data_IF_033688841229
#
_entry.id   IF_033688841229
#
_cell.length_a   1.000
_cell.length_b   1.000
_cell.length_c   1.000
_cell.angle_alpha   90.00
_cell.angle_beta   90.00
_cell.angle_gamma   90.00
#
_symmetry.space_group_name_H-M   'P 1'
#
loop_
_entity.id
_entity.type
_entity.pdbx_description
1 polymer ?
#
# COMPACT_ATOMS: atom_id res chain seq x y z
N UNK A 1 30.26 23.31 2.95
CA UNK A 1 30.06 23.80 3.58
C UNK A 1 28.76 24.05 4.53
N UNK A 2 29.02 23.96 5.80
CA UNK A 2 27.67 24.21 6.39
C UNK A 2 27.50 25.69 6.88
N UNK A 3 26.47 26.63 6.08
CA UNK A 3 26.47 27.98 6.88
C UNK A 3 25.94 28.45 8.07
N UNK A 4 26.58 28.36 8.63
CA UNK A 4 26.01 28.05 9.75
C UNK A 4 24.75 28.40 10.87
N UNK A 5 24.84 27.19 12.14
CA UNK A 5 23.30 27.55 12.88
C UNK A 5 23.34 28.69 13.74
N UNK A 6 21.86 29.26 13.16
CA UNK A 6 21.42 30.32 13.82
C UNK A 6 20.06 29.52 15.14
N UNK A 7 20.31 30.66 16.53
CA UNK A 7 19.48 30.34 17.19
C UNK A 7 18.58 31.89 17.51
N UNK A 8 17.12 31.54 17.38
CA UNK A 8 16.27 32.74 17.48
C UNK A 8 16.49 33.21 18.95
N UNK A 9 16.47 34.50 19.74
CA UNK A 9 16.56 34.62 20.72
C UNK A 9 14.87 35.00 21.34
N UNK A 10 14.09 33.81 22.25
CA UNK A 10 12.36 34.26 22.43
C UNK A 10 12.62 35.70 23.01
N UNK A 11 13.35 36.03 23.45
CA UNK A 11 13.12 37.34 24.07
C UNK A 11 12.75 38.62 24.02
N UNK A 12 14.27 38.72 22.69
CA UNK A 12 14.49 39.67 21.73
C UNK A 12 14.64 39.54 20.84
N UNK A 13 14.05 38.40 20.09
CA UNK A 13 14.17 38.52 18.87
C UNK A 13 15.37 37.78 17.69
N UNK A 14 16.39 38.69 17.96
CA UNK A 14 17.49 38.21 17.36
C UNK A 14 17.63 37.23 17.28
N UNK A 15 18.63 36.75 15.88
CA UNK A 15 18.79 35.97 15.45
C UNK A 15 20.46 35.68 16.01
N UNK A 16 21.15 34.68 16.45
CA UNK A 16 22.67 34.62 17.38
C UNK A 16 22.96 33.44 16.45
N UNK A 17 24.34 33.88 15.72
CA UNK A 17 25.34 32.15 15.27
C UNK A 17 25.28 31.16 16.26
N UNK A 18 25.04 30.21 16.55
CA UNK A 18 25.61 29.24 17.45
C UNK A 18 26.87 29.23 17.81
N UNK A 19 27.86 30.16 17.21
CA UNK A 19 29.34 30.35 17.60
C UNK A 19 29.41 30.90 17.89
N UNK A 20 28.92 32.44 17.94
CA UNK A 20 28.71 33.66 18.97
C UNK A 20 27.27 33.55 20.16
N UNK A 21 27.09 31.92 20.71
CA UNK A 21 26.99 32.06 21.67
C UNK A 21 27.55 32.27 22.99
N UNK A 22 28.67 32.42 22.92
CA UNK A 22 29.33 32.98 23.85
C UNK A 22 30.00 34.29 23.93
N UNK A 23 29.42 35.26 22.85
CA UNK A 23 28.71 36.55 22.93
C UNK A 23 27.84 36.62 23.50
N UNK A 24 27.81 37.28 24.79
CA UNK A 24 26.57 37.29 25.75
C UNK A 24 25.64 38.73 24.88
N UNK A 25 24.67 37.99 24.93
CA UNK A 25 23.28 39.18 24.62
C UNK A 25 23.16 39.79 25.98
N UNK A 26 23.67 41.29 26.27
CA UNK A 26 23.95 41.90 27.30
C UNK A 26 22.77 41.88 28.40
N UNK A 27 21.45 41.89 27.98
CA UNK A 27 20.46 41.75 28.47
C UNK A 27 20.23 40.60 29.11
N UNK A 28 21.12 39.72 29.33
CA UNK A 28 20.71 38.41 29.69
C UNK A 28 21.79 37.32 30.48
N UNK A 29 22.60 38.29 31.44
CA UNK A 29 23.84 38.44 31.74
C UNK A 29 24.66 37.28 32.80
N UNK A 30 23.25 36.28 33.58
CA UNK A 30 23.98 35.76 34.70
C UNK A 30 23.93 34.72 34.80
N UNK A 31 22.51 33.53 34.49
CA UNK A 31 22.77 32.53 35.54
C UNK A 31 22.33 30.72 34.36
N UNK A 32 22.55 31.33 32.97
CA UNK A 32 22.07 29.68 32.08
C UNK A 32 23.13 30.10 31.01
N UNK A 33 24.64 30.67 31.04
CA UNK A 33 26.06 30.40 30.09
C UNK A 33 26.68 28.98 30.34
N UNK A 34 26.76 29.00 31.54
CA UNK A 34 27.51 28.01 31.74
C UNK A 34 27.49 26.02 31.40
N UNK A 35 25.86 26.12 31.61
CA UNK A 35 25.61 24.69 31.53
C UNK A 35 25.45 24.73 29.66
N UNK A 36 24.80 26.23 29.04
CA UNK A 36 24.72 25.97 27.54
C UNK A 36 26.11 26.27 27.10
N UNK A 37 27.05 26.64 27.32
CA UNK A 37 28.49 26.57 26.75
C UNK A 37 29.30 25.07 27.18
N UNK A 38 28.64 24.08 27.77
CA UNK A 38 28.93 22.71 28.17
C UNK A 38 27.92 21.79 27.08
N UNK A 39 27.05 21.92 27.10
CA UNK A 39 25.58 21.29 26.34
C UNK A 39 26.87 21.90 24.46
N UNK A 40 26.66 22.60 24.30
CA UNK A 40 27.12 22.88 22.85
C UNK A 40 28.63 22.42 22.46
N UNK A 41 29.36 22.55 23.60
CA UNK A 41 30.79 21.95 23.44
C UNK A 41 31.03 20.90 23.41
N UNK A 42 29.79 19.95 24.13
CA UNK A 42 29.69 18.31 24.31
C UNK A 42 29.03 17.99 22.75
N UNK A 43 28.10 18.70 22.02
CA UNK A 43 27.50 18.66 20.80
C UNK A 43 28.77 18.68 19.83
N UNK A 44 29.36 19.62 19.81
CA UNK A 44 30.70 19.57 18.67
C UNK A 44 32.02 19.37 18.96
N UNK A 45 32.19 18.58 20.46
CA UNK A 45 33.37 17.32 20.20
C UNK A 45 32.81 16.30 20.48
N UNK A 46 31.41 15.47 20.31
CA UNK A 46 31.19 14.65 20.26
C UNK A 46 31.00 14.05 18.84
N UNK A 47 31.06 15.05 18.16
CA UNK A 47 30.60 14.69 16.39
C UNK A 47 31.75 13.69 15.77
N UNK A 48 32.87 13.19 16.12
CA UNK A 48 33.05 12.35 16.10
C UNK A 48 32.01 10.45 16.04
N UNK A 49 31.06 10.51 16.78
CA UNK A 49 30.41 9.70 16.88
C UNK A 49 29.48 9.68 15.98
N UNK A 50 28.75 8.18 15.65
CA UNK A 50 27.83 7.89 14.52
C UNK A 50 26.73 8.01 14.98
N UNK A 51 26.21 8.50 16.18
CA UNK A 51 24.83 8.36 16.73
C UNK A 51 24.34 10.25 15.71
N UNK A 52 23.04 9.81 14.91
CA UNK A 52 22.28 10.47 14.30
C UNK A 52 21.19 11.38 15.41
N UNK A 53 21.32 11.01 16.87
CA UNK A 53 20.81 12.07 17.83
C UNK A 53 21.72 11.90 19.26
N UNK A 54 21.04 13.06 20.23
CA UNK A 54 21.76 13.29 21.17
C UNK A 54 20.34 13.56 22.12
N UNK A 55 20.36 12.82 23.27
CA UNK A 55 19.19 13.08 24.10
C UNK A 55 19.83 13.76 25.32
N UNK A 56 18.87 14.95 25.56
CA UNK A 56 19.36 16.00 26.08
C UNK A 56 18.25 16.20 27.67
N UNK A 57 18.75 15.99 28.69
CA UNK A 57 17.52 15.79 30.02
C UNK A 57 17.50 16.77 30.24
N UNK A 58 15.99 17.76 29.56
CA UNK A 58 15.42 18.79 30.77
C UNK A 58 14.89 18.33 31.67
N UNK A 59 14.59 19.05 33.23
CA UNK A 59 14.32 18.45 34.17
C UNK A 59 12.84 18.22 34.35
N UNK A 60 12.71 17.27 33.21
CA UNK A 60 11.26 16.35 33.06
C UNK A 60 11.76 14.84 32.11
N UNK A 61 10.41 14.90 31.03
CA UNK A 61 11.13 14.19 29.71
C UNK A 61 12.45 14.17 29.47
N UNK A 62 12.96 13.21 28.58
CA UNK A 62 14.22 13.26 27.96
C UNK A 62 13.79 13.60 26.46
N UNK A 63 14.60 14.88 25.58
CA UNK A 63 14.24 15.36 24.74
C UNK A 63 15.29 14.61 23.72
N UNK A 64 15.08 14.25 22.53
CA UNK A 64 16.11 13.54 21.21
C UNK A 64 16.32 14.96 20.51
N UNK A 65 17.46 14.93 20.29
CA UNK A 65 18.09 16.08 19.56
C UNK A 65 18.49 15.62 18.37
N UNK A 66 17.90 15.28 17.41
CA UNK A 66 18.72 14.58 15.42
C UNK A 66 19.31 16.09 15.08
N UNK A 67 20.40 15.58 14.80
CA UNK A 67 21.01 16.13 13.61
C UNK A 67 20.67 16.33 12.36
N UNK A 68 19.67 17.36 11.74
CA UNK A 68 19.21 17.17 10.31
C UNK A 68 20.52 18.40 9.19
N UNK A 69 20.69 17.44 8.63
CA UNK A 69 21.78 18.15 7.87
C UNK A 69 21.19 18.79 6.71
N UNK A 70 20.88 20.01 6.80
CA UNK A 70 20.50 21.38 5.62
C UNK A 70 21.07 20.57 4.16
N UNK A 71 20.08 20.30 2.94
CA UNK A 71 20.57 19.64 2.24
C UNK A 71 20.88 21.11 1.37
N UNK A 72 21.90 20.90 0.48
CA UNK A 72 22.87 22.35 -0.50
C UNK A 72 21.93 21.46 -1.63
N UNK A 73 21.10 21.10 -2.16
CA UNK A 73 20.39 20.53 -3.47
C UNK A 73 19.23 20.25 -3.23
N UNK A 74 18.14 19.85 -3.96
CA UNK A 74 16.98 19.74 -3.60
C UNK A 74 17.18 17.55 -4.16
N UNK A 75 16.18 17.32 -3.58
CA UNK A 75 16.51 15.46 -3.95
C UNK A 75 15.91 15.36 -5.64
N UNK A 76 15.35 16.09 -6.53
CA UNK A 76 15.36 16.22 -7.46
C UNK A 76 16.62 16.18 -8.31
N UNK A 77 17.37 16.88 -8.20
CA UNK A 77 17.89 17.60 -8.76
C UNK A 77 19.79 16.72 -8.41
N UNK A 78 19.66 15.82 -7.35
CA UNK A 78 20.84 15.34 -6.91
C UNK A 78 20.54 13.44 -7.73
N UNK A 79 22.44 13.57 -7.38
CA UNK A 79 22.84 12.43 -8.44
C UNK A 79 22.10 10.86 -7.29
N UNK A 80 21.87 9.90 -8.02
CA UNK A 80 21.41 8.70 -7.78
C UNK A 80 22.04 7.95 -6.43
N UNK A 81 23.16 8.25 -5.99
CA UNK A 81 24.32 7.88 -5.00
C UNK A 81 23.89 8.74 -4.10
N UNK A 82 23.41 9.72 -3.97
CA UNK A 82 23.32 10.94 -2.84
C UNK A 82 21.54 10.81 -2.39
N UNK A 83 20.71 10.50 -3.76
CA UNK A 83 19.39 9.67 -3.34
C UNK A 83 19.28 9.06 -2.46
N UNK A 84 20.50 7.92 -2.51
CA UNK A 84 20.38 6.66 -2.03
C UNK A 84 20.58 7.25 -0.04
N UNK A 85 21.55 7.63 -0.36
CA UNK A 85 22.21 7.81 1.20
C UNK A 85 20.78 8.98 1.67
N UNK A 86 20.59 9.75 0.88
CA UNK A 86 19.22 10.17 1.81
C UNK A 86 18.38 9.33 2.62
N UNK A 87 17.90 8.80 1.62
CA UNK A 87 16.58 7.59 1.74
C UNK A 87 17.10 6.33 2.80
N UNK A 88 18.63 6.22 2.67
CA UNK A 88 18.96 5.19 3.98
C UNK A 88 19.14 6.24 5.28
N UNK A 89 19.38 7.24 5.51
CA UNK A 89 19.83 7.84 6.38
C UNK A 89 17.87 8.39 7.31
N UNK A 90 16.93 8.45 6.08
CA UNK A 90 15.55 9.12 6.47
C UNK A 90 14.91 7.57 6.85
N UNK A 91 14.95 6.10 6.58
CA UNK A 91 14.80 5.09 6.74
C UNK A 91 15.41 4.88 8.12
N UNK A 92 16.42 4.95 8.30
CA UNK A 92 17.09 4.51 9.83
C UNK A 92 16.64 5.45 10.66
N UNK A 93 16.36 6.74 10.16
CA UNK A 93 15.98 7.41 11.60
C UNK A 93 14.03 7.75 11.42
N UNK A 94 13.47 6.31 10.62
CA UNK A 94 12.15 6.38 11.18
C UNK A 94 12.23 4.55 11.43
N UNK A 95 12.93 3.89 11.36
CA UNK A 95 13.02 2.95 12.25
C UNK A 95 13.48 3.68 13.61
N UNK A 96 13.98 3.89 14.21
CA UNK A 96 14.43 4.78 15.95
C UNK A 96 13.68 5.45 15.96
N UNK A 97 12.60 5.82 15.44
CA UNK A 97 11.65 6.60 16.13
C UNK A 97 10.28 5.82 16.04
N UNK A 98 10.21 5.14 15.33
CA UNK A 98 9.28 3.63 15.35
C UNK A 98 9.36 2.52 16.37
N UNK A 99 10.67 2.16 16.89
CA UNK A 99 11.38 1.30 17.52
C UNK A 99 10.79 0.34 16.39
N UNK A 100 11.13 0.38 14.89
CA UNK A 100 11.89 -0.94 14.45
C UNK A 100 10.20 -1.00 13.48
N UNK A 101 9.12 -0.01 13.19
CA UNK A 101 7.49 -0.21 12.91
C UNK A 101 7.56 0.60 11.43
N UNK A 102 8.65 1.05 10.94
CA UNK A 102 8.43 1.61 9.66
C UNK A 102 7.24 1.83 9.31
N UNK A 103 7.05 0.71 8.49
CA UNK A 103 5.90 0.29 7.56
C UNK A 103 4.94 0.88 7.85
N UNK A 104 4.53 0.94 9.36
CA UNK A 104 2.98 1.11 9.89
C UNK A 104 3.10 3.04 9.88
N UNK A 105 4.12 3.61 9.93
CA UNK A 105 4.53 4.69 9.77
C UNK A 105 4.10 5.29 8.54
N UNK A 106 4.53 4.62 7.35
CA UNK A 106 4.54 4.86 6.15
C UNK A 106 3.29 4.52 5.65
N UNK A 107 2.56 3.51 6.26
CA UNK A 107 1.07 3.56 5.74
C UNK A 107 0.42 4.64 6.02
N UNK A 108 0.25 5.04 7.05
CA UNK A 108 -0.09 6.58 7.96
C UNK A 108 0.13 7.97 7.50
N UNK A 109 1.53 7.71 6.67
CA UNK A 109 2.43 8.72 5.77
C UNK A 109 1.70 8.88 4.17
N UNK A 110 1.29 7.15 3.99
CA UNK A 110 0.41 7.78 2.91
C UNK A 110 -1.14 7.99 2.95
N UNK A 111 -1.84 7.65 3.75
CA UNK A 111 -2.88 7.98 4.38
C UNK A 111 -3.63 9.18 4.69
N UNK A 112 -2.16 10.18 5.05
CA UNK A 112 -2.74 11.38 5.28
C UNK A 112 -1.90 12.00 4.13
N UNK A 113 -1.89 11.54 2.87
CA UNK A 113 -1.85 12.31 1.39
C UNK A 113 -3.26 12.57 0.88
N UNK A 114 -2.86 13.93 0.13
CA UNK A 114 -4.63 14.31 -0.39
C UNK A 114 -5.19 12.83 -1.46
N UNK A 115 -6.28 12.88 -1.74
CA UNK A 115 -7.00 12.09 -2.76
C UNK A 115 -6.28 12.12 -4.15
N UNK A 116 -6.37 13.25 -4.50
CA UNK A 116 -5.39 13.69 -5.52
C UNK A 116 -4.17 13.30 -5.95
N UNK A 117 -3.05 13.57 -4.82
CA UNK A 117 -1.98 12.85 -4.89
C UNK A 117 -1.83 11.78 -4.67
N UNK A 118 -2.60 10.96 -4.08
CA UNK A 118 -2.79 9.26 -3.82
C UNK A 118 -3.31 8.74 -5.40
N UNK A 119 -3.87 8.98 -6.45
CA UNK A 119 -4.13 9.10 -7.75
C UNK A 119 -3.40 9.33 -8.61
N UNK A 120 -2.54 10.70 -8.14
CA UNK A 120 -1.10 10.85 -9.13
C UNK A 120 -0.08 9.97 -8.97
N UNK A 121 0.34 9.52 -7.71
CA UNK A 121 1.55 8.89 -7.29
C UNK A 121 0.96 7.13 -8.22
N UNK A 122 -0.54 6.82 -7.68
CA UNK A 122 -0.70 5.80 -8.47
C UNK A 122 -0.72 5.56 -10.20
N UNK A 123 -1.27 6.88 -10.86
CA UNK A 123 -0.61 7.21 -11.75
C UNK A 123 0.59 6.95 -12.57
N UNK A 124 1.64 7.49 -12.18
CA UNK A 124 3.10 7.76 -11.53
C UNK A 124 4.24 6.32 -11.55
N UNK A 125 3.35 5.28 -10.88
CA UNK A 125 4.23 4.06 -10.48
C UNK A 125 3.66 3.50 -11.53
N UNK A 126 2.57 3.14 -12.32
CA UNK A 126 1.98 2.63 -13.72
C UNK A 126 1.54 1.44 -12.88
N UNK A 127 1.43 1.09 -11.56
CA UNK A 127 1.09 0.46 -11.35
C UNK A 127 0.01 -0.66 -12.00
N UNK A 128 0.76 -1.58 -12.39
CA UNK A 128 -0.51 -3.14 -12.97
C UNK A 128 -1.07 -4.02 -11.87
N UNK A 129 -2.29 -3.97 -11.49
CA UNK A 129 -2.84 -5.07 -10.45
C UNK A 129 -3.12 -6.27 -11.68
N UNK A 130 -2.35 -7.17 -11.53
CA UNK A 130 -2.13 -8.38 -11.77
C UNK A 130 -2.97 -9.56 -11.17
N UNK A 131 -4.23 -9.56 -11.89
CA UNK A 131 -5.34 -10.34 -11.34
C UNK A 131 -4.83 -11.55 -11.58
N UNK A 132 -4.63 -13.04 -10.67
CA UNK A 132 -4.24 -14.46 -10.90
C UNK A 132 -5.85 -14.55 -11.28
N UNK A 133 -6.22 -15.83 -12.40
CA UNK A 133 -6.69 -16.51 -12.98
C UNK A 133 -7.91 -16.84 -12.09
N UNK A 134 -7.44 -17.76 -10.96
CA UNK A 134 -8.20 -18.57 -9.90
C UNK A 134 -9.16 -17.08 -9.27
N UNK A 135 -8.39 -15.73 -8.50
CA UNK A 135 -8.88 -14.58 -7.90
C UNK A 135 -10.03 -14.16 -9.04
N UNK A 136 -9.48 -14.17 -10.30
CA UNK A 136 -10.57 -13.45 -11.33
C UNK A 136 -11.62 -14.13 -11.04
N UNK A 137 -12.02 -15.60 -11.25
CA UNK A 137 -13.37 -16.14 -11.23
C UNK A 137 -14.05 -15.97 -9.97
N UNK A 138 -13.26 -15.64 -8.48
CA UNK A 138 -14.01 -15.33 -7.62
C UNK A 138 -14.27 -14.16 -7.50
N UNK A 139 -13.85 -12.95 -8.06
CA UNK A 139 -14.25 -11.51 -8.28
C UNK A 139 -15.36 -11.61 -8.94
N UNK A 140 -15.44 -12.38 -9.98
CA UNK A 140 -17.00 -12.34 -11.32
C UNK A 140 -17.89 -13.06 -10.48
N UNK A 141 -17.65 -13.82 -9.65
CA UNK A 141 -18.45 -14.74 -8.69
C UNK A 141 -19.57 -13.74 -7.99
N UNK A 142 -18.75 -12.60 -7.07
CA UNK A 142 -19.00 -11.84 -6.20
C UNK A 142 -19.74 -10.44 -6.74
N UNK A 143 -19.42 -10.61 -8.53
CA UNK A 143 -19.87 -9.00 -9.47
C UNK A 143 -21.01 -9.49 -9.88
N UNK A 144 -21.44 -11.25 -9.90
CA UNK A 144 -22.72 -11.71 -10.63
C UNK A 144 -22.47 -11.32 -12.43
N UNK A 145 -21.06 -11.19 -12.77
CA UNK A 145 -20.68 -11.17 -14.15
C UNK A 145 -21.18 -12.66 -14.80
N UNK A 146 -22.07 -12.47 -15.73
CA UNK A 146 -22.27 -13.86 -17.03
C UNK A 146 -21.14 -13.69 -17.58
N UNK A 147 -19.94 -14.45 -18.28
CA UNK A 147 -19.21 -15.24 -19.29
C UNK A 147 -19.62 -14.06 -20.76
N UNK A 148 -20.89 -14.17 -20.74
CA UNK A 148 -21.44 -13.27 -22.34
C UNK A 148 -21.06 -11.95 -22.04
N UNK A 149 -21.48 -11.09 -20.65
CA UNK A 149 -21.19 -9.82 -20.20
C UNK A 149 -19.93 -9.28 -20.28
N UNK A 150 -18.77 -9.93 -19.83
CA UNK A 150 -17.56 -9.85 -19.99
C UNK A 150 -16.74 -9.56 -21.60
N UNK A 151 -16.95 -10.33 -21.89
CA UNK A 151 -17.16 -10.07 -23.73
C UNK A 151 -17.48 -9.29 -24.48
N UNK A 152 -18.91 -8.72 -23.95
CA UNK A 152 -19.54 -7.35 -24.68
C UNK A 152 -18.73 -6.50 -24.04
N UNK A 153 -18.75 -6.44 -22.65
CA UNK A 153 -17.56 -5.38 -22.25
C UNK A 153 -16.38 -5.15 -22.82
N UNK A 154 -15.31 -6.05 -23.18
CA UNK A 154 -14.78 -5.77 -23.78
C UNK A 154 -14.25 -5.30 -25.13
N UNK A 155 -15.92 -5.86 -25.89
CA UNK A 155 -16.10 -5.08 -27.35
C UNK A 155 -16.80 -3.97 -27.25
N UNK A 156 -17.55 -3.73 -26.76
CA UNK A 156 -18.33 -2.50 -26.41
C UNK A 156 -17.68 -1.09 -25.62
N UNK A 157 -16.00 -1.45 -25.42
CA UNK A 157 -15.67 -0.23 -25.09
C UNK A 157 -15.92 1.17 -26.48
N UNK A 158 -15.83 0.46 -28.05
CA UNK A 158 -16.11 1.03 -29.21
C UNK A 158 -17.47 1.56 -29.77
N UNK A 159 -18.60 1.09 -29.37
CA UNK A 159 -20.08 0.89 -29.67
C UNK A 159 -21.34 1.64 -29.20
N UNK A 160 -21.41 1.19 -27.55
CA UNK A 160 -22.70 1.36 -26.77
C UNK A 160 -22.26 2.52 -25.50
N UNK A 161 -23.04 3.17 -25.94
CA UNK A 161 -22.90 4.13 -24.95
C UNK A 161 -24.71 3.77 -24.02
N UNK A 162 -25.14 3.12 -24.48
CA UNK A 162 -26.44 2.81 -23.64
C UNK A 162 -26.40 1.78 -22.46
N UNK A 163 -25.58 1.10 -22.10
CA UNK A 163 -25.76 0.55 -21.10
C UNK A 163 -25.15 0.84 -20.07
N UNK A 164 -25.15 1.77 -19.30
CA UNK A 164 -24.56 2.60 -18.15
C UNK A 164 -23.40 1.65 -16.90
N UNK A 165 -24.33 0.92 -16.16
CA UNK A 165 -23.74 0.05 -15.13
C UNK A 165 -22.62 -0.89 -16.18
N UNK A 166 -22.72 -1.44 -16.58
CA UNK A 166 -21.76 -2.29 -17.42
C UNK A 166 -20.63 -1.88 -17.85
N UNK A 167 -20.87 -0.30 -18.72
CA UNK A 167 -19.62 0.59 -18.92
C UNK A 167 -18.61 1.03 -17.67
N UNK A 168 -19.69 1.55 -16.66
CA UNK A 168 -18.69 2.25 -15.44
C UNK A 168 -17.81 1.62 -14.39
N UNK A 169 -18.42 0.04 -14.41
CA UNK A 169 -17.23 -0.96 -14.01
C UNK A 169 -16.17 -1.46 -14.92
N UNK A 170 -16.48 -1.69 -16.19
CA UNK A 170 -15.44 -2.30 -16.95
C UNK A 170 -14.02 -0.65 -17.07
N UNK A 171 -14.47 0.39 -17.29
CA UNK A 171 -13.90 1.23 -17.30
C UNK A 171 -13.31 2.19 -16.11
N UNK A 172 -14.25 2.03 -14.87
CA UNK A 172 -13.61 1.97 -13.60
C UNK A 172 -12.10 0.42 -13.15
N UNK A 173 -12.14 -0.44 -13.38
CA UNK A 173 -11.46 -1.51 -13.54
C UNK A 173 -9.86 -0.94 -14.62
N UNK A 174 -10.13 -0.60 -15.84
CA UNK A 174 -9.89 -0.10 -16.67
C UNK A 174 -8.57 0.98 -16.10
N UNK A 175 -9.43 2.12 -15.90
CA UNK A 175 -8.72 3.35 -14.99
C UNK A 175 -7.86 2.77 -13.86
N UNK A 176 -8.09 1.68 -13.53
CA UNK A 176 -6.67 1.21 -12.08
C UNK A 176 -6.10 0.49 -12.35
N UNK A 177 -5.76 0.11 -14.06
CA UNK A 177 -4.99 -0.91 -15.19
C UNK A 177 -4.77 -2.04 -14.26
N UNK A 178 -5.95 -2.41 -13.28
CA UNK A 178 -6.43 -3.88 -13.33
C UNK A 178 -6.27 -4.61 -14.47
N UNK A 179 -5.14 -5.51 -14.45
CA UNK A 179 -5.15 -6.69 -15.64
C UNK A 179 -5.33 -8.05 -15.29
N UNK A 180 -6.74 -8.36 -15.84
CA UNK A 180 -7.18 -9.97 -15.80
C UNK A 180 -6.73 -10.60 -16.45
N UNK A 181 -6.75 -11.91 -16.18
CA UNK A 181 -6.49 -12.91 -16.90
C UNK A 181 -7.51 -12.92 -17.77
N UNK A 182 -7.08 -13.82 -19.23
CA UNK A 182 -8.05 -13.92 -20.22
C UNK A 182 -9.01 -15.20 -19.72
N UNK A 183 -9.95 -15.28 -20.44
CA UNK A 183 -10.83 -16.21 -20.21
C UNK A 183 -10.87 -17.69 -20.38
N UNK A 184 -9.93 -17.46 -21.89
CA UNK A 184 -9.04 -18.60 -21.54
C UNK A 184 -8.20 -19.19 -20.12
N UNK A 185 -7.73 -18.59 -19.95
CA UNK A 185 -6.91 -19.18 -18.45
C UNK A 185 -7.60 -19.25 -17.40
N UNK A 186 -8.77 -18.62 -17.34
CA UNK A 186 -9.88 -18.40 -15.73
C UNK A 186 -10.09 -19.79 -16.54
N UNK A 187 -11.08 -20.13 -17.37
CA UNK A 187 -11.31 -21.61 -17.63
C UNK A 187 -10.43 -22.59 -17.61
N UNK A 188 -9.41 -22.32 -18.24
CA UNK A 188 -8.41 -23.66 -18.03
C UNK A 188 -8.06 -23.74 -16.78
N UNK A 189 -8.17 -22.49 -15.74
CA UNK A 189 -7.40 -22.98 -14.45
C UNK A 189 -8.99 -23.43 -13.82
N UNK A 190 -9.78 -23.26 -13.79
CA UNK A 190 -11.15 -23.71 -13.31
C UNK A 190 -11.29 -25.11 -13.89
N UNK A 191 -10.86 -25.37 -14.93
CA UNK A 191 -10.78 -26.87 -15.55
C UNK A 191 -9.68 -28.07 -14.76
N UNK A 192 -8.69 -27.45 -14.70
CA UNK A 192 -8.12 -28.06 -13.80
C UNK A 192 -8.25 -28.31 -12.53
N UNK A 193 -8.49 -27.53 -11.98
CA UNK A 193 -9.51 -27.22 -10.44
C UNK A 193 -10.36 -28.78 -10.11
N UNK A 194 -11.49 -28.16 -11.35
CA UNK A 194 -12.47 -29.91 -11.43
C UNK A 194 -12.36 -30.74 -12.40
N UNK A 195 -11.24 -31.01 -12.64
CA UNK A 195 -10.49 -32.23 -13.52
C UNK A 195 -10.42 -32.97 -12.06
N UNK A 196 -9.64 -32.46 -10.77
CA UNK A 196 -9.49 -32.93 -9.56
C UNK A 196 -11.11 -33.84 -8.98
N UNK A 197 -11.93 -33.42 -9.22
CA UNK A 197 -13.42 -33.66 -8.90
C UNK A 197 -14.08 -34.33 -10.02
N UNK A 198 -13.97 -36.13 -9.67
CA UNK A 198 -14.78 -36.91 -10.36
C UNK A 198 -16.73 -36.60 -10.44
N UNK A 199 -16.60 -35.63 -11.50
CA UNK A 199 -18.30 -35.38 -11.94
C UNK A 199 -18.43 -35.92 -12.72
N UNK A 200 -19.53 -36.88 -12.42
CA UNK A 200 -20.32 -37.96 -13.77
C UNK A 200 -21.45 -36.93 -14.05
N UNK A 201 -21.91 -37.02 -15.20
CA UNK A 201 -23.16 -36.61 -16.09
C UNK A 201 -23.60 -37.51 -16.72
N UNK A 202 -24.64 -37.31 -16.02
CA UNK A 202 -25.68 -38.65 -16.86
C UNK A 202 -27.55 -38.20 -17.11
N UNK A 203 -27.90 -38.59 -18.05
CA UNK A 203 -28.89 -38.23 -18.92
C UNK A 203 -30.47 -39.03 -17.36
N UNK A 204 -30.75 -38.59 -17.05
CA UNK A 204 -32.11 -38.84 -15.74
C UNK A 204 -33.33 -39.02 -15.88
N UNK A 205 -34.09 -39.63 -16.31
CA UNK A 205 -35.61 -39.03 -16.28
C UNK A 205 -36.13 -38.42 -14.99
N UNK A 206 -36.50 -37.39 -15.41
CA UNK A 206 -37.19 -36.11 -14.48
C UNK A 206 -38.33 -36.39 -14.74
N UNK A 207 -39.91 -35.90 -13.86
CA UNK A 207 -40.84 -35.69 -14.00
C UNK A 207 -40.85 -33.46 -14.06
N UNK A 208 -41.75 -33.44 -14.63
CA UNK A 208 -41.88 -31.62 -15.07
C UNK A 208 -42.85 -31.95 -14.91
N UNK A 209 -43.59 -30.38 -14.45
CA UNK A 209 -45.15 -30.02 -14.73
C UNK A 209 -45.36 -29.30 -15.95
N UNK A 210 -46.37 -30.25 -16.76
CA UNK A 210 -46.65 -29.64 -18.02
C UNK A 210 -47.61 -28.54 -17.88
N UNK A 211 -47.70 -27.72 -19.05
CA UNK A 211 -48.51 -26.44 -19.33
C UNK A 211 -49.74 -26.78 -18.91
N UNK A 212 -50.19 -27.96 -19.01
CA UNK A 212 -51.88 -27.75 -18.89
C UNK A 212 -51.93 -28.74 -17.10
N UNK A 213 -51.11 -28.66 -16.64
CA UNK A 213 -51.03 -29.27 -15.03
C UNK A 213 -51.01 -30.73 -14.95
N UNK A 214 -50.57 -31.51 -16.38
CA UNK A 214 -50.16 -33.01 -16.50
C UNK A 214 -48.59 -33.16 -15.96
N UNK A 215 -48.12 -34.37 -15.08
CA UNK A 215 -46.84 -34.55 -15.40
C UNK A 215 -45.70 -35.24 -16.64
N UNK A 216 -45.26 -34.83 -17.10
CA UNK A 216 -44.13 -35.49 -18.12
C UNK A 216 -43.03 -35.81 -17.73
N UNK A 217 -42.44 -36.71 -17.87
CA UNK A 217 -40.71 -37.79 -17.96
C UNK A 217 -40.39 -37.28 -18.94
N UNK A 218 -39.10 -36.28 -18.67
CA UNK A 218 -38.40 -36.04 -19.54
C UNK A 218 -36.52 -36.67 -19.01
N UNK A 219 -36.15 -36.90 -20.10
CA UNK A 219 -34.49 -36.97 -19.66
C UNK A 219 -34.01 -35.81 -19.92
N UNK A 220 -33.37 -35.06 -18.32
CA UNK A 220 -32.91 -33.98 -17.80
C UNK A 220 -31.50 -34.52 -17.45
N UNK A 221 -30.43 -33.52 -17.60
CA UNK A 221 -28.47 -33.61 -17.42
C UNK A 221 -28.98 -33.75 -15.82
N UNK A 222 -28.34 -34.47 -14.98
CA UNK A 222 -28.31 -34.91 -13.66
C UNK A 222 -26.20 -35.18 -13.71
N UNK A 223 -25.84 -34.17 -12.93
CA UNK A 223 -24.83 -34.28 -12.57
C UNK A 223 -24.51 -34.99 -11.08
N UNK A 224 -23.80 -35.60 -10.89
CA UNK A 224 -23.43 -35.92 -9.44
C UNK A 224 -22.14 -35.97 -9.23
N UNK A 225 -21.27 -35.85 -7.88
CA UNK A 225 -20.11 -36.07 -7.60
C UNK A 225 -19.85 -37.71 -7.11
N UNK A 226 -18.82 -38.20 -7.83
CA UNK A 226 -19.06 -39.58 -7.34
C UNK A 226 -18.47 -39.95 -6.14
N UNK A 227 -17.19 -39.38 -5.52
CA UNK A 227 -16.86 -38.92 -3.60
C UNK A 227 -17.04 -37.74 -3.34
N UNK A 228 -18.20 -37.16 -3.13
CA UNK A 228 -18.60 -36.31 -1.98
C UNK A 228 -17.40 -35.98 -1.00
N UNK A 229 -17.03 -37.10 -0.40
CA UNK A 229 -16.24 -36.98 1.10
C UNK A 229 -14.76 -36.30 0.55
N UNK A 230 -14.31 -36.83 -0.78
CA UNK A 230 -12.83 -36.20 -1.06
C UNK A 230 -13.05 -34.84 -2.04
N UNK A 231 -14.33 -34.57 -2.40
CA UNK A 231 -14.83 -33.00 -2.66
C UNK A 231 -14.40 -32.20 -1.52
N UNK A 232 -15.40 -32.36 -0.24
CA UNK A 232 -15.56 -31.68 0.90
C UNK A 232 -14.12 -31.79 1.27
N UNK A 233 -13.05 -32.77 1.51
CA UNK A 233 -11.67 -32.27 1.99
C UNK A 233 -11.14 -31.55 1.13
N UNK A 234 -10.84 -31.38 -0.19
CA UNK A 234 -9.93 -30.75 -1.42
C UNK A 234 -10.77 -29.33 -1.26
N UNK A 235 -12.27 -29.05 -0.97
CA UNK A 235 -12.62 -28.01 -0.45
C UNK A 235 -12.23 -27.51 0.51
N UNK A 236 -12.18 -27.69 1.86
CA UNK A 236 -11.57 -27.77 3.37
C UNK A 236 -9.93 -27.30 3.29
N UNK A 237 -9.19 -27.85 2.64
CA UNK A 237 -7.49 -27.51 2.80
C UNK A 237 -7.77 -25.81 1.68
N UNK A 238 -8.47 -26.16 0.70
CA UNK A 238 -8.59 -25.44 -0.28
C UNK A 238 -8.87 -23.83 0.98
N UNK A 239 -9.53 -23.63 1.55
CA UNK A 239 -10.30 -22.58 2.38
C UNK A 239 -9.11 -22.15 4.02
N UNK A 240 -8.45 -23.43 4.19
CA UNK A 240 -7.47 -23.10 5.15
C UNK A 240 -6.22 -22.55 4.36
N UNK A 241 -5.75 -22.46 3.24
CA UNK A 241 -4.97 -21.57 2.34
C UNK A 241 -5.06 -20.62 1.94
N UNK A 242 -6.55 -19.93 2.08
CA UNK A 242 -6.46 -18.91 2.31
C UNK A 242 -6.76 -18.11 2.94
N UNK A 243 -6.34 -18.65 4.16
CA UNK A 243 -6.73 -17.70 5.94
C UNK A 243 -5.16 -17.81 6.21
#
# INVERSE_FOLDING_TARGET
MINGLYVKCDSCKREVKLQSLTDDCETHKERNSIAAGKMVSQIIRGSSLKASSITVPPGGRPISIAKITSLLVSSSVASQRTKRQRNHEISHLRDQLTGGMDHCQLIDEVQLLSKEKKEELLKELNFCIDVPAEQCLGIKADLCLPWNKLRIMKRCTKVLKTIQIIVLTYRWLKAWKINMSSERKQRTAMKNDLEAIDVKAESVPFTFTGKQGGQVIHPAPLAYIVNLKEVIFHLLDKLKRLN
#
